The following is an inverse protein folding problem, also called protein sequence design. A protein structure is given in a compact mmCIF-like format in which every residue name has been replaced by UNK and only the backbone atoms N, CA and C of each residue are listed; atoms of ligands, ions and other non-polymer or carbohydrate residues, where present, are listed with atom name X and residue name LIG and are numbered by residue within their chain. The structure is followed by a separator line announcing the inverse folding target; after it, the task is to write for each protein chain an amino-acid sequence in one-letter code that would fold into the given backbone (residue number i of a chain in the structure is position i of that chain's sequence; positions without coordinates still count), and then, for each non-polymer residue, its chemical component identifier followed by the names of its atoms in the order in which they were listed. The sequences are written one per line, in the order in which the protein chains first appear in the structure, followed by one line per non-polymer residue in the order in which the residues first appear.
data_IF_214756153971
#
_entry.id   IF_214756153971
#
_cell.length_a   1.000
_cell.length_b   1.000
_cell.length_c   1.000
_cell.angle_alpha   90.00
_cell.angle_beta   90.00
_cell.angle_gamma   90.00
#
_symmetry.space_group_name_H-M   'P 1'
#
loop_
_entity.id
_entity.type
_entity.pdbx_description
1 polymer ?
#
# COMPACT_ATOMS: atom_id res chain seq x y z
N UNK A 1 -28.56 -9.62 -0.80
CA UNK A 1 -27.31 -9.08 -1.36
C UNK A 1 -27.50 -9.20 -2.51
N UNK A 2 -27.03 -7.90 -2.95
CA UNK A 2 -27.10 -8.06 -4.49
C UNK A 2 -25.66 -9.18 -4.90
N UNK A 3 -26.01 -10.27 -5.75
CA UNK A 3 -24.44 -10.89 -5.96
C UNK A 3 -24.01 -9.60 -6.78
N UNK A 4 -22.64 -9.35 -6.65
CA UNK A 4 -21.95 -8.21 -7.56
C UNK A 4 -21.09 -9.26 -8.40
N UNK A 5 -21.78 -9.81 -8.96
CA UNK A 5 -20.69 -10.71 -10.04
C UNK A 5 -20.07 -9.74 -11.10
N UNK A 6 -18.59 -10.01 -10.73
CA UNK A 6 -17.74 -8.97 -11.49
C UNK A 6 -17.79 -10.07 -13.28
N UNK A 7 -18.06 -8.87 -14.34
CA UNK A 7 -17.92 -9.35 -15.27
C UNK A 7 -17.07 -8.85 -16.15
N UNK A 8 -16.74 -9.59 -17.15
CA UNK A 8 -15.40 -9.35 -18.09
C UNK A 8 -15.84 -7.70 -18.58
N UNK A 9 -17.37 -7.61 -19.11
CA UNK A 9 -17.74 -6.18 -19.50
C UNK A 9 -17.57 -5.49 -18.53
N UNK A 10 -17.33 -5.64 -17.59
CA UNK A 10 -17.46 -4.62 -16.33
C UNK A 10 -15.46 -4.16 -16.16
N UNK A 11 -15.01 -5.22 -16.18
CA UNK A 11 -13.97 -5.34 -16.09
C UNK A 11 -12.63 -4.69 -17.06
N UNK A 12 -13.64 -5.12 -18.52
CA UNK A 12 -13.18 -3.81 -19.50
C UNK A 12 -13.48 -2.42 -19.37
N UNK A 13 -14.34 -2.26 -18.86
CA UNK A 13 -14.66 -0.70 -18.48
C UNK A 13 -13.78 -0.39 -17.49
N UNK A 14 -13.53 -0.90 -16.86
CA UNK A 14 -12.77 -0.37 -15.82
C UNK A 14 -10.80 -0.58 -16.53
N UNK A 15 -10.88 -1.06 -17.19
CA UNK A 15 -9.29 -1.47 -17.86
C UNK A 15 -9.68 0.05 -19.10
N UNK A 16 -10.56 0.07 -19.81
CA UNK A 16 -10.69 0.82 -20.70
C UNK A 16 -10.66 2.71 -20.80
N UNK A 17 -11.06 2.68 -19.28
CA UNK A 17 -10.95 4.24 -18.36
C UNK A 17 -8.82 4.44 -17.78
N UNK A 18 -8.42 3.00 -18.04
CA UNK A 18 -6.99 3.48 -17.81
C UNK A 18 -6.14 4.76 -18.63
N UNK A 19 -5.31 5.29 -18.65
CA UNK A 19 -4.92 6.25 -19.52
C UNK A 19 -2.85 6.26 -19.05
N UNK A 20 -2.70 6.97 -19.47
CA UNK A 20 -1.15 7.06 -19.18
C UNK A 20 -0.51 8.54 -18.85
N UNK A 21 0.12 8.87 -17.70
CA UNK A 21 0.06 9.95 -16.96
C UNK A 21 1.46 10.58 -17.88
N UNK A 22 0.84 11.77 -18.24
CA UNK A 22 1.79 12.69 -18.87
C UNK A 22 2.49 13.86 -17.78
N UNK A 23 2.90 13.06 -16.41
CA UNK A 23 3.30 14.13 -15.52
C UNK A 23 3.99 12.91 -14.15
N UNK A 24 5.53 12.75 -14.19
CA UNK A 24 5.87 12.29 -13.03
C UNK A 24 6.50 13.02 -11.95
N UNK A 25 5.30 13.09 -10.92
CA UNK A 25 6.02 13.36 -9.56
C UNK A 25 5.62 12.35 -8.58
N UNK A 26 6.66 12.03 -7.82
CA UNK A 26 6.49 10.96 -6.92
C UNK A 26 5.44 11.32 -6.12
N UNK A 27 5.39 12.20 -5.47
CA UNK A 27 4.02 12.92 -4.62
C UNK A 27 2.86 12.05 -4.91
N UNK A 28 2.24 11.62 -6.32
CA UNK A 28 1.31 11.37 -6.88
C UNK A 28 1.15 9.89 -6.58
N UNK A 29 1.68 9.26 -6.61
CA UNK A 29 1.80 7.72 -6.23
C UNK A 29 2.79 7.19 -4.97
N UNK A 30 3.60 7.87 -4.24
CA UNK A 30 4.06 7.50 -3.27
C UNK A 30 3.63 7.02 -2.40
N UNK A 31 2.74 7.97 -1.68
CA UNK A 31 1.52 7.44 -0.73
C UNK A 31 0.82 5.84 -0.74
N UNK A 32 0.15 5.94 -1.84
CA UNK A 32 -0.80 4.71 -2.43
C UNK A 32 0.72 3.53 -2.26
N UNK A 33 1.77 3.59 -2.76
CA UNK A 33 2.61 2.52 -2.72
C UNK A 33 2.99 2.12 -1.20
N UNK A 34 3.09 2.96 -0.43
CA UNK A 34 3.17 2.89 0.72
C UNK A 34 2.17 2.14 1.36
N UNK A 35 0.82 2.62 0.94
CA UNK A 35 -0.30 1.93 1.65
C UNK A 35 -0.68 0.01 1.51
N UNK A 36 -0.15 0.14 -0.16
CA UNK A 36 0.28 -1.26 -0.76
C UNK A 36 0.71 -2.04 0.15
N UNK A 37 2.16 -1.60 0.12
CA UNK A 37 3.09 -2.54 1.04
C UNK A 37 2.83 -2.55 2.16
N UNK A 38 2.13 -1.16 3.04
CA UNK A 38 1.68 -1.84 4.66
C UNK A 38 0.51 -2.34 4.24
N UNK A 39 0.04 -2.79 3.74
CA UNK A 39 -1.74 -3.78 3.59
C UNK A 39 -1.09 -4.87 3.45
N UNK A 40 -0.07 -5.41 2.52
CA UNK A 40 0.32 -6.90 2.46
C UNK A 40 1.41 -6.60 3.63
N UNK A 41 1.99 -6.09 4.29
CA UNK A 41 2.00 -6.51 5.95
C UNK A 41 1.88 -6.59 6.89
N UNK A 42 0.19 -6.13 7.13
CA UNK A 42 -0.63 -6.74 7.81
C UNK A 42 -0.64 -7.96 7.80
N UNK A 43 -1.13 -8.94 6.72
CA UNK A 43 -1.06 -10.05 6.75
C UNK A 43 -0.45 -11.11 7.25
N UNK A 44 0.83 -10.63 7.45
CA UNK A 44 2.11 -11.55 7.94
C UNK A 44 2.22 -10.88 9.14
N UNK A 45 1.80 -9.97 9.59
CA UNK A 45 2.23 -10.02 11.19
C UNK A 45 0.81 -10.15 11.91
N UNK A 46 -0.10 -10.52 11.19
CA UNK A 46 -1.18 -11.30 12.37
C UNK A 46 -1.13 -12.54 11.95
N UNK A 47 0.01 -13.03 11.76
CA UNK A 47 -0.48 -14.54 12.10
C UNK A 47 0.69 -15.11 13.23
N UNK A 48 0.27 -16.00 14.09
CA UNK A 48 0.79 -16.60 14.82
C UNK A 48 2.44 -17.54 14.13
N UNK A 49 3.32 -17.12 14.57
CA UNK A 49 4.55 -17.66 13.97
C UNK A 49 5.54 -17.83 14.82
N UNK A 50 6.18 -18.67 15.77
CA UNK A 50 7.20 -18.84 16.57
C UNK A 50 8.24 -18.38 15.93
N UNK A 51 8.57 -18.25 14.49
CA UNK A 51 9.56 -18.31 13.97
C UNK A 51 10.25 -17.43 13.74
N UNK A 52 9.92 -15.87 14.28
CA UNK A 52 9.74 -14.71 14.27
C UNK A 52 11.02 -13.43 14.35
N UNK A 53 12.10 -14.14 14.14
CA UNK A 53 13.84 -14.00 14.88
C UNK A 53 14.12 -13.96 13.85
N UNK A 54 14.04 -13.96 12.49
CA UNK A 54 14.88 -14.28 11.53
C UNK A 54 14.98 -12.32 10.94
N UNK A 55 15.81 -11.90 10.81
CA UNK A 55 15.70 -11.06 9.85
C UNK A 55 15.46 -10.70 8.57
N UNK A 56 14.25 -10.13 8.51
CA UNK A 56 13.58 -10.89 7.18
C UNK A 56 13.51 -9.49 5.79
N UNK A 57 14.98 -9.84 5.14
CA UNK A 57 15.21 -8.56 3.90
C UNK A 57 13.77 -8.88 2.76
N UNK A 58 13.33 -7.69 2.57
CA UNK A 58 12.39 -7.54 2.38
C UNK A 58 12.89 -7.05 0.66
N UNK A 59 12.93 -8.60 -0.35
CA UNK A 59 13.37 -8.71 -1.46
C UNK A 59 12.42 -8.96 -2.62
N UNK A 60 12.36 -9.02 -3.49
CA UNK A 60 11.21 -9.27 -4.56
C UNK A 60 10.98 -11.03 -4.46
N UNK A 61 11.43 -11.56 -4.11
CA UNK A 61 11.31 -13.19 -3.68
C UNK A 61 10.08 -13.24 -2.64
N UNK A 62 10.29 -12.50 -1.52
CA UNK A 62 9.56 -12.45 -0.30
C UNK A 62 8.53 -11.14 -0.77
N UNK A 63 8.69 -10.34 -1.37
CA UNK A 63 7.43 -9.61 -2.01
C UNK A 63 6.21 -10.28 -2.69
N UNK A 64 7.17 -11.45 -3.41
CA UNK A 64 5.85 -12.27 -4.07
C UNK A 64 5.52 -13.25 -3.25
N UNK A 65 6.10 -13.86 -1.80
CA UNK A 65 5.76 -14.49 -1.37
C UNK A 65 5.05 -13.74 -0.12
N UNK A 66 4.35 -12.80 -0.13
CA UNK A 66 3.68 -12.09 0.65
C UNK A 66 2.16 -11.99 0.08
N UNK A 67 2.50 -11.92 -1.33
CA UNK A 67 1.22 -11.93 -2.18
C UNK A 67 0.55 -13.18 -2.15
N UNK A 68 1.26 -14.36 -2.12
CA UNK A 68 0.90 -15.79 -2.46
C UNK A 68 0.38 -15.97 -1.11
N UNK A 69 0.65 -15.42 0.24
CA UNK A 69 0.44 -15.83 1.52
C UNK A 69 -0.74 -15.45 1.89
N UNK A 70 -1.19 -14.06 1.49
CA UNK A 70 -2.24 -13.28 1.34
C UNK A 70 -3.29 -14.13 0.68
N UNK A 71 -3.20 -14.57 -0.33
CA UNK A 71 -3.99 -15.20 -1.11
C UNK A 71 -4.68 -16.29 -0.46
N UNK A 72 -3.73 -17.25 0.09
CA UNK A 72 -3.58 -18.71 1.04
C UNK A 72 -4.12 -18.35 1.96
N UNK A 73 -4.36 -17.05 2.84
CA UNK A 73 -4.80 -16.49 4.11
C UNK A 73 -5.46 -15.70 3.92
N UNK A 74 -6.53 -14.82 3.35
CA UNK A 74 -7.22 -14.33 2.83
C UNK A 74 -8.23 -14.27 3.96
N UNK A 75 -8.92 -15.20 3.98
CA UNK A 75 -10.10 -15.47 5.49
C UNK A 75 -9.54 -14.90 6.62
N UNK A 76 -8.31 -14.87 7.07
CA UNK A 76 -7.62 -14.13 8.10
C UNK A 76 -8.46 -13.13 8.78
N UNK A 77 -8.78 -11.89 7.59
CA UNK A 77 -9.34 -11.11 7.77
C UNK A 77 -10.75 -10.61 7.36
N UNK A 78 -10.87 -11.66 6.73
CA UNK A 78 -12.31 -11.60 5.74
C UNK A 78 -13.31 -12.42 6.70
N UNK A 79 -14.56 -11.67 6.73
CA UNK A 79 -15.86 -12.10 7.33
C UNK A 79 -16.59 -13.44 6.41
N UNK A 80 -16.02 -13.49 5.48
CA UNK A 80 -16.47 -14.12 3.86
C UNK A 80 -15.64 -15.19 3.90
N UNK A 81 -16.27 -16.57 3.55
CA UNK A 81 -15.13 -17.28 3.48
C UNK A 81 -15.53 -17.02 1.89
N UNK A 82 -13.90 -17.07 1.29
CA UNK A 82 -13.76 -17.54 -0.31
C UNK A 82 -14.64 -18.49 -0.33
N UNK A 83 -15.14 -18.27 -1.71
CA UNK A 83 -15.87 -19.24 -2.69
C UNK A 83 -15.18 -20.62 -3.23
N UNK A 84 -16.01 -21.62 -3.23
CA UNK A 84 -14.86 -22.91 -3.73
C UNK A 84 -14.42 -22.63 -5.24
N UNK A 85 -14.80 -22.23 -5.93
CA UNK A 85 -14.84 -22.24 -7.48
C UNK A 85 -14.47 -20.55 -7.77
N UNK A 86 -13.29 -20.12 -7.96
CA UNK A 86 -12.72 -18.56 -8.66
C UNK A 86 -13.00 -18.99 -9.95
N UNK A 87 -13.44 -18.04 -10.34
CA UNK A 87 -13.20 -17.70 -12.13
C UNK A 87 -11.99 -17.53 -12.45
N UNK A 88 -10.81 -18.50 -12.55
CA UNK A 88 -9.35 -18.02 -12.64
C UNK A 88 -9.45 -18.08 -14.41
N UNK A 89 -10.37 -18.13 -15.38
CA UNK A 89 -10.37 -17.45 -16.60
C UNK A 89 -10.61 -16.36 -17.16
N UNK A 90 -11.25 -15.84 -16.13
CA UNK A 90 -11.70 -14.28 -16.23
C UNK A 90 -10.76 -13.65 -15.66
N UNK A 91 -9.83 -13.91 -14.45
CA UNK A 91 -8.91 -12.72 -14.19
C UNK A 91 -7.37 -13.56 -15.32
N UNK A 92 -7.47 -14.27 -15.91
CA UNK A 92 -6.23 -14.40 -17.12
C UNK A 92 -6.78 -13.76 -17.90
N UNK A 93 -8.26 -13.69 -18.73
CA UNK A 93 -8.56 -12.95 -19.32
C UNK A 93 -8.50 -11.21 -19.65
N UNK A 94 -8.65 -10.76 -18.31
CA UNK A 94 -8.88 -9.53 -17.39
C UNK A 94 -7.02 -8.97 -17.43
N UNK A 95 -6.22 -10.12 -17.26
CA UNK A 95 -4.73 -9.30 -17.37
C UNK A 95 -4.42 -9.66 -18.68
N UNK A 96 -4.90 -10.11 -19.73
CA UNK A 96 -4.02 -9.91 -21.00
C UNK A 96 -5.01 -9.14 -21.79
N UNK A 97 -6.03 -8.29 -21.34
CA UNK A 97 -6.77 -7.02 -21.72
C UNK A 97 -5.89 -6.01 -21.62
N UNK A 98 -5.51 -6.32 -19.94
CA UNK A 98 -4.57 -4.96 -19.33
C UNK A 98 -3.59 -4.45 -20.23
N UNK A 99 -2.87 -5.98 -20.24
CA UNK A 99 -1.40 -6.15 -20.96
C UNK A 99 -1.63 -5.03 -21.86
N UNK A 100 -2.69 -5.73 -22.66
CA UNK A 100 -2.72 -5.17 -24.47
C UNK A 100 -3.46 -3.72 -24.41
N UNK A 101 -3.84 -3.22 -23.31
CA UNK A 101 -4.55 -1.88 -23.17
C UNK A 101 -3.21 -1.19 -22.50
N UNK A 102 -1.95 -1.26 -21.97
CA UNK A 102 -1.01 -0.85 -21.50
C UNK A 102 0.11 -0.69 -22.83
N UNK A 103 -0.17 -1.56 -23.18
CA UNK A 103 0.96 -1.62 -24.72
C UNK A 103 1.01 -0.64 -25.76
N UNK A 104 -1.15 -0.62 -26.00
CA UNK A 104 -2.03 -0.01 -26.75
C UNK A 104 -1.38 1.72 -26.49
N UNK A 105 -1.60 2.20 -24.98
CA UNK A 105 -1.58 3.66 -24.60
C UNK A 105 0.42 3.72 -25.10
N UNK A 106 1.10 2.91 -25.30
CA UNK A 106 2.61 3.04 -25.45
C UNK A 106 2.76 2.44 -26.90
N UNK A 107 1.70 3.09 -27.55
CA UNK A 107 1.39 2.83 -29.33
C UNK A 107 2.39 3.01 -30.29
N UNK A 108 4.19 3.43 -29.96
CA UNK A 108 5.21 3.19 -30.65
C UNK A 108 6.32 2.57 -30.75
N UNK A 109 6.69 1.74 -29.51
CA UNK A 109 7.58 1.06 -29.12
C UNK A 109 7.39 -0.93 -28.85
N UNK A 110 8.21 -1.19 -29.38
CA UNK A 110 8.68 -2.51 -29.33
C UNK A 110 9.72 -2.81 -28.33
N UNK A 111 9.93 -2.09 -27.51
CA UNK A 111 10.73 -1.55 -26.05
C UNK A 111 10.82 -2.81 -25.36
N UNK A 112 11.78 -3.95 -25.70
CA UNK A 112 11.88 -4.89 -24.19
C UNK A 112 11.91 -4.11 -22.66
N UNK A 113 12.48 -2.96 -22.46
CA UNK A 113 12.82 -2.22 -21.26
C UNK A 113 11.18 -2.12 -20.68
N UNK A 114 10.01 -2.23 -21.16
CA UNK A 114 8.75 -1.70 -21.12
C UNK A 114 8.43 -3.09 -20.81
N UNK A 115 8.27 -4.59 -21.07
CA UNK A 115 8.07 -5.46 -20.96
C UNK A 115 8.21 -5.93 -19.53
N UNK A 116 8.68 -5.44 -18.74
CA UNK A 116 8.78 -6.12 -17.02
C UNK A 116 7.72 -5.24 -16.58
N UNK A 117 7.40 -4.09 -17.00
CA UNK A 117 6.52 -3.20 -16.42
C UNK A 117 5.15 -3.83 -16.69
N UNK A 118 4.69 -4.15 -17.85
CA UNK A 118 3.42 -4.67 -18.47
C UNK A 118 3.25 -5.82 -17.36
N UNK A 119 4.46 -6.60 -17.54
CA UNK A 119 4.35 -7.96 -16.61
C UNK A 119 3.88 -7.62 -15.27
N UNK A 120 4.40 -7.01 -14.64
CA UNK A 120 4.64 -6.28 -13.02
C UNK A 120 3.40 -5.85 -12.97
N UNK A 121 2.61 -4.77 -13.70
CA UNK A 121 1.32 -4.27 -13.80
C UNK A 121 0.22 -5.47 -13.92
N UNK A 122 0.14 -6.41 -14.86
CA UNK A 122 -0.73 -7.32 -15.09
C UNK A 122 -0.80 -7.95 -14.06
N UNK A 123 0.41 -8.58 -13.29
CA UNK A 123 0.26 -9.49 -12.00
C UNK A 123 -0.42 -8.87 -10.81
N UNK A 124 0.32 -6.91 -10.56
CA UNK A 124 -0.88 -6.87 -9.61
C UNK A 124 -1.87 -6.61 -9.90
N UNK A 125 -2.75 -6.71 -11.01
CA UNK A 125 -3.91 -6.15 -11.27
C UNK A 125 -4.61 -8.07 -11.33
N UNK A 126 -4.41 -8.52 -11.76
CA UNK A 126 -4.69 -10.13 -11.43
C UNK A 126 -4.74 -10.26 -9.94
N UNK A 127 -3.65 -9.84 -9.27
CA UNK A 127 -3.74 -10.62 -7.58
C UNK A 127 -4.74 -9.56 -7.18
N UNK A 128 -4.91 -8.48 -7.45
CA UNK A 128 -6.46 -7.60 -6.96
C UNK A 128 -7.68 -8.39 -7.06
N UNK A 129 -7.68 -8.56 -8.83
CA UNK A 129 -8.90 -9.38 -9.10
C UNK A 129 -9.40 -10.67 -9.17
N UNK A 130 -8.28 -11.53 -8.68
CA UNK A 130 -8.67 -12.87 -8.14
C UNK A 130 -8.76 -12.67 -6.46
N UNK A 131 -8.74 -11.63 -5.34
CA UNK A 131 -8.88 -11.39 -4.41
C UNK A 131 -10.20 -10.66 -4.51
N UNK A 132 -10.30 -9.56 -5.38
CA UNK A 132 -11.86 -9.38 -5.08
C UNK A 132 -13.15 -10.30 -5.72
N UNK A 133 -12.70 -11.22 -6.48
CA UNK A 133 -13.52 -12.56 -6.86
C UNK A 133 -14.02 -13.34 -5.95
N UNK A 134 -12.90 -13.92 -5.05
CA UNK A 134 -13.20 -14.24 -3.60
C UNK A 134 -13.60 -13.21 -2.30
N UNK A 135 -13.51 -11.76 -2.44
CA UNK A 135 -13.94 -11.61 -0.95
C UNK A 135 -14.28 -9.71 -2.13
N UNK A 136 -15.64 -10.02 -2.63
CA UNK A 136 -16.46 -9.02 -4.02
C UNK A 136 -16.71 -7.81 -2.62
N UNK A 137 -16.27 -6.39 -3.13
CA UNK A 137 -16.02 -5.13 -2.19
C UNK A 137 -15.42 -5.35 -0.87
N UNK A 138 -14.56 -6.48 -0.82
CA UNK A 138 -13.87 -6.16 0.65
C UNK A 138 -12.70 -4.98 0.43
N UNK A 139 -12.91 -4.39 1.69
CA UNK A 139 -11.90 -3.07 2.17
C UNK A 139 -10.57 -3.26 2.75
N UNK A 140 -10.00 -4.77 2.58
CA UNK A 140 -9.41 -4.89 3.11
C UNK A 140 -8.56 -5.74 1.88
N UNK A 141 -8.69 -5.56 0.19
CA UNK A 141 -7.96 -6.53 -0.68
C UNK A 141 -6.70 -5.26 -0.72
N UNK A 142 -5.26 -6.05 -0.29
CA UNK A 142 -4.03 -4.78 -0.33
C UNK A 142 -3.60 -4.57 -1.36
N UNK A 143 -3.98 -4.95 -2.86
CA UNK A 143 -3.99 -4.07 -4.17
C UNK A 143 -4.58 -3.34 -4.47
N UNK A 144 -5.75 -2.42 -4.00
CA UNK A 144 -6.49 -1.55 -3.67
C UNK A 144 -5.89 -0.25 -4.14
N UNK A 145 -4.72 -0.08 -3.35
CA UNK A 145 -3.69 1.30 -3.38
C UNK A 145 -2.69 1.18 -4.46
N UNK A 146 -2.35 -0.02 -4.94
CA UNK A 146 -1.30 -0.40 -6.29
C UNK A 146 -2.69 0.02 -7.32
N UNK A 147 -3.92 -0.54 -7.45
CA UNK A 147 -4.93 -0.12 -8.52
C UNK A 147 -4.88 1.29 -8.82
N UNK A 148 -5.26 1.88 -7.72
CA UNK A 148 -4.97 3.18 -8.21
C UNK A 148 -3.85 4.03 -8.43
N UNK A 149 -2.88 3.91 -8.31
CA UNK A 149 -1.68 3.83 -9.20
C UNK A 149 -2.09 4.21 -10.68
N UNK A 150 -2.09 2.97 -10.69
CA UNK A 150 -2.65 2.35 -12.44
C UNK A 150 -3.66 3.32 -12.87
N UNK A 151 -4.68 3.33 -11.78
CA UNK A 151 -5.76 4.40 -12.66
C UNK A 151 -5.04 5.78 -12.79
N UNK A 152 -3.92 6.17 -12.13
CA UNK A 152 -3.60 7.61 -12.40
C UNK A 152 -2.34 7.29 -13.54
N UNK A 153 -2.92 6.62 -13.76
CA UNK A 153 -1.87 6.34 -14.73
C UNK A 153 -0.09 6.28 -14.75
N UNK A 154 0.24 5.80 -14.09
CA UNK A 154 1.29 4.82 -13.94
C UNK A 154 1.49 3.36 -13.71
N UNK A 155 2.76 2.85 -14.45
CA UNK A 155 2.55 1.27 -14.71
C UNK A 155 3.91 1.26 -13.46
N UNK A 156 4.15 0.08 -13.32
CA UNK A 156 4.94 -0.96 -12.05
C UNK A 156 5.94 -1.56 -12.21
N UNK A 157 6.75 -1.78 -12.13
CA UNK A 157 8.51 -2.81 -12.28
C UNK A 157 9.03 -2.73 -10.96
N UNK A 158 8.69 -4.14 -10.42
CA UNK A 158 9.28 -4.49 -8.86
C UNK A 158 10.21 -5.07 -9.51
N UNK A 159 11.52 -4.68 -8.76
CA UNK A 159 12.87 -5.21 -8.94
C UNK A 159 13.92 -5.10 -7.38
N UNK A 160 14.58 -6.50 -7.27
CA UNK A 160 15.51 -6.06 -6.18
C UNK A 160 16.90 -5.53 -6.83
N UNK A 161 17.02 -6.18 -8.52
CA UNK A 161 18.22 -5.56 -8.49
C UNK A 161 18.56 -4.11 -9.09
N UNK A 162 19.61 -4.02 -8.28
CA UNK A 162 20.40 -2.94 -8.18
C UNK A 162 20.83 -2.52 -9.42
N UNK A 163 21.61 -2.90 -10.20
CA UNK A 163 22.18 -2.35 -11.25
C UNK A 163 20.73 -2.35 -12.50
N UNK A 164 19.69 -3.13 -12.68
CA UNK A 164 18.82 -3.04 -13.64
C UNK A 164 17.97 -1.72 -12.85
N UNK A 165 17.93 -1.63 -11.55
CA UNK A 165 17.26 -0.33 -11.05
C UNK A 165 17.85 1.14 -11.39
N UNK A 166 19.39 1.19 -11.56
CA UNK A 166 20.57 2.14 -11.46
C UNK A 166 20.26 2.46 -13.14
N UNK A 167 20.22 1.48 -14.15
CA UNK A 167 19.78 1.63 -15.31
C UNK A 167 18.80 2.58 -15.25
N UNK A 168 17.50 2.36 -14.78
CA UNK A 168 16.10 3.05 -14.80
C UNK A 168 16.19 4.33 -14.12
N UNK A 169 16.88 4.17 -13.23
CA UNK A 169 17.41 5.93 -12.46
C UNK A 169 17.97 6.65 -13.37
N UNK A 170 19.23 6.57 -13.97
CA UNK A 170 19.82 6.98 -14.01
C UNK A 170 19.11 8.25 -15.61
N UNK A 171 18.19 7.31 -16.19
CA UNK A 171 17.20 7.69 -17.20
C UNK A 171 16.63 9.09 -16.67
N UNK A 172 16.20 9.65 -15.37
CA UNK A 172 15.34 10.61 -14.69
C UNK A 172 16.08 11.96 -13.60
N UNK A 173 17.63 11.77 -13.61
CA UNK A 173 18.16 12.25 -12.18
C UNK A 173 17.58 13.58 -11.71
N UNK A 174 17.19 13.60 -10.55
CA UNK A 174 17.75 14.55 -9.29
C UNK A 174 18.18 14.14 -8.32
N UNK A 175 19.18 14.84 -7.77
CA UNK A 175 20.45 13.68 -6.87
C UNK A 175 19.18 13.93 -5.82
N UNK A 176 19.29 13.14 -4.92
CA UNK A 176 18.82 12.43 -3.66
C UNK A 176 20.04 11.41 -2.76
N UNK A 177 20.79 12.66 -2.00
CA UNK A 177 21.67 11.99 -1.26
C UNK A 177 21.91 10.62 -1.01
N UNK A 178 23.38 10.08 -0.65
CA UNK A 178 23.43 8.91 -0.22
C UNK A 178 22.46 8.50 1.30
N UNK A 179 21.62 7.60 0.72
CA UNK A 179 21.63 6.24 1.77
C UNK A 179 20.62 5.13 0.52
N UNK A 180 21.04 4.27 -0.21
CA UNK A 180 20.59 3.85 -1.18
C UNK A 180 20.57 2.02 -0.46
N UNK A 181 20.24 1.59 0.72
CA UNK A 181 20.41 0.30 1.68
C UNK A 181 19.09 0.13 1.14
N UNK A 182 18.64 -0.02 -0.18
CA UNK A 182 17.09 -0.48 -0.38
C UNK A 182 17.20 -2.10 -0.81
N UNK A 183 15.60 -2.35 -0.75
CA UNK A 183 15.83 -4.08 -1.32
C UNK A 183 14.53 -4.11 -1.92
N UNK A 184 13.84 -3.04 -2.84
CA UNK A 184 12.68 -3.68 -3.88
C UNK A 184 12.59 -1.95 -3.92
N UNK A 185 12.75 -1.94 -5.18
CA UNK A 185 12.55 -0.48 -6.12
C UNK A 185 10.71 -0.60 -7.26
N UNK A 186 10.52 0.04 -7.24
CA UNK A 186 8.62 0.17 -8.36
C UNK A 186 9.44 1.41 -9.01
N UNK A 187 9.83 0.88 -11.02
CA UNK A 187 9.29 2.00 -11.48
C UNK A 187 8.41 2.50 -12.35
N UNK A 188 8.00 3.55 -12.61
CA UNK A 188 7.02 4.07 -13.40
C UNK A 188 6.98 5.70 -14.31
N UNK A 189 7.24 5.54 -15.36
CA UNK A 189 6.09 6.39 -16.13
C UNK A 189 5.92 5.36 -17.81
N UNK A 190 5.04 5.44 -18.48
CA UNK A 190 4.86 4.85 -19.87
C UNK A 190 4.31 6.08 -20.03
N UNK A 191 4.92 6.68 -21.55
CA UNK A 191 4.47 8.00 -22.06
C UNK A 191 5.27 8.26 -23.56
N UNK A 192 4.83 8.67 -24.52
CA UNK A 192 5.31 9.29 -25.81
C UNK A 192 7.02 9.93 -26.09
N UNK A 193 7.76 10.31 -24.57
CA UNK A 193 8.98 10.98 -24.74
C UNK A 193 9.61 10.82 -23.45
N UNK A 194 10.01 9.39 -23.64
CA UNK A 194 10.84 8.71 -22.52
C UNK A 194 11.05 8.80 -21.57
N UNK A 195 11.69 8.08 -21.00
CA UNK A 195 12.37 8.15 -18.83
C UNK A 195 11.79 7.93 -17.73
N UNK A 196 12.16 6.68 -17.28
CA UNK A 196 11.71 5.93 -16.25
C UNK A 196 11.78 5.82 -14.60
N UNK A 197 10.45 6.47 -14.02
CA UNK A 197 10.56 6.61 -12.22
C UNK A 197 10.98 5.71 -11.33
N UNK A 198 11.95 5.46 -10.63
CA UNK A 198 12.11 4.84 -9.56
C UNK A 198 11.96 5.45 -8.61
N UNK A 199 11.03 4.56 -7.85
CA UNK A 199 11.07 5.00 -6.22
C UNK A 199 11.41 3.41 -5.73
N UNK A 200 11.75 3.57 -4.59
CA UNK A 200 13.03 2.55 -3.79
C UNK A 200 12.02 2.68 -2.16
N UNK A 201 11.78 1.30 -1.88
CA UNK A 201 11.63 0.71 -1.03
C UNK A 201 12.28 0.27 -0.44
N UNK A 202 12.33 0.88 1.51
CA UNK A 202 13.51 0.54 2.43
C UNK A 202 12.95 -0.43 3.07
N UNK A 203 14.07 -0.88 4.14
CA UNK A 203 14.21 -1.66 5.08
C UNK A 203 13.15 -1.09 6.64
N UNK A 204 12.29 -0.20 5.94
CA UNK A 204 11.22 -0.51 7.33
C UNK A 204 10.52 -1.48 7.73
N UNK A 205 10.53 -2.43 6.45
CA UNK A 205 10.18 -3.46 6.99
C UNK A 205 9.85 -4.08 8.13
N UNK A 206 11.49 -4.36 8.50
CA UNK A 206 12.26 -5.05 9.44
C UNK A 206 11.90 -4.18 10.61
N UNK A 207 12.34 -2.81 10.50
CA UNK A 207 11.82 -1.67 11.62
C UNK A 207 10.61 -2.16 11.83
N UNK A 208 9.70 -2.22 11.27
CA UNK A 208 8.10 -1.94 11.61
C UNK A 208 8.04 -4.02 12.55
N UNK A 209 8.51 -4.61 11.93
CA UNK A 209 8.94 -6.21 12.61
C UNK A 209 9.12 -6.15 14.12
N UNK A 210 10.26 -5.64 14.24
CA UNK A 210 11.38 -4.97 15.25
C UNK A 210 10.20 -4.11 16.30
N UNK A 211 10.39 -3.32 15.85
CA UNK A 211 9.34 -2.58 16.54
C UNK A 211 7.55 -3.03 17.20
N UNK A 212 6.76 -3.87 16.12
CA UNK A 212 5.77 -4.73 16.99
C UNK A 212 6.25 -5.61 17.62
N UNK A 213 7.14 -6.50 17.35
CA UNK A 213 8.01 -7.40 18.51
C UNK A 213 8.34 -6.79 19.85
N UNK A 214 8.74 -5.71 19.70
CA UNK A 214 9.58 -5.17 21.00
C UNK A 214 7.70 -4.19 21.52
N UNK A 215 7.18 -3.71 20.93
CA UNK A 215 5.69 -3.75 21.48
C UNK A 215 4.53 -4.54 22.04
N UNK A 216 5.10 -5.79 21.24
CA UNK A 216 4.38 -7.28 21.81
C UNK A 216 4.87 -7.45 23.42
N UNK A 217 6.25 -7.55 23.24
CA UNK A 217 6.97 -7.86 24.70
C UNK A 217 6.38 -6.87 25.51
N UNK A 218 6.98 -5.50 25.39
CA UNK A 218 7.10 -4.70 26.39
C UNK A 218 6.15 -3.77 26.41
N UNK A 219 5.11 -3.72 25.75
CA UNK A 219 3.84 -2.73 25.56
C UNK A 219 2.42 -3.43 25.72
N UNK A 220 2.57 -4.44 26.13
CA UNK A 220 0.88 -5.42 26.14
C UNK A 220 -0.08 -4.74 26.76
N UNK A 221 -0.92 -3.85 25.67
CA UNK A 221 -2.23 -3.00 25.98
C UNK A 221 -2.18 -1.65 26.35
N UNK A 222 -3.51 -1.13 26.59
CA UNK A 222 -3.44 0.61 26.30
C UNK A 222 -2.76 0.90 27.88
N UNK A 223 -2.72 0.01 29.03
CA UNK A 223 -1.78 0.49 30.08
C UNK A 223 -0.20 0.11 30.10
N UNK A 224 0.58 -0.35 29.37
CA UNK A 224 1.76 -0.12 29.09
C UNK A 224 2.04 -0.10 28.13
N UNK A 225 2.62 1.37 27.94
CA UNK A 225 3.41 2.22 26.49
C UNK A 225 4.32 2.94 26.70
N UNK A 226 5.01 2.37 25.30
CA UNK A 226 6.32 3.25 25.17
C UNK A 226 6.27 4.04 24.21
N UNK A 227 7.46 5.16 24.31
CA UNK A 227 7.35 6.42 23.73
C UNK A 227 7.99 6.19 22.78
N UNK A 228 7.84 7.27 21.58
CA UNK A 228 8.66 7.60 20.80
C UNK A 228 10.43 7.34 21.20
N UNK A 229 10.77 8.06 22.00
CA UNK A 229 11.98 8.31 22.26
C UNK A 229 12.72 6.76 22.94
N UNK A 230 11.99 5.58 23.71
CA UNK A 230 12.21 4.40 23.67
C UNK A 230 12.47 3.49 22.55
N UNK A 231 11.04 3.70 22.01
CA UNK A 231 11.30 2.82 20.41
C UNK A 231 12.40 3.38 19.68
N UNK A 232 12.67 4.66 19.52
CA UNK A 232 13.98 5.39 19.07
C UNK A 232 15.30 4.63 19.23
N UNK A 233 15.63 4.79 20.96
CA UNK A 233 16.74 4.06 21.83
C UNK A 233 16.58 2.39 21.17
N UNK A 234 15.71 1.65 21.11
CA UNK A 234 15.40 0.20 21.11
C UNK A 234 16.16 0.13 19.19
N UNK A 235 16.00 1.04 18.60
CA UNK A 235 16.33 0.63 17.41
C UNK A 235 17.70 1.19 16.83
N UNK A 236 18.71 1.55 17.79
CA UNK A 236 20.23 1.64 17.77
C UNK A 236 19.76 2.70 16.19
N UNK A 237 19.00 3.94 16.23
CA UNK A 237 19.06 4.48 14.60
C UNK A 237 19.10 5.68 15.00
N UNK A 238 20.11 6.23 14.09
CA UNK A 238 19.96 7.95 14.02
C UNK A 238 18.49 8.62 13.54
N UNK A 239 17.84 7.53 12.79
CA UNK A 239 15.91 7.94 12.25
C UNK A 239 15.73 9.18 13.27
N UNK A 240 15.29 10.51 12.65
CA UNK A 240 14.30 11.34 13.40
C UNK A 240 13.25 10.71 14.44
N UNK A 241 12.75 10.91 15.79
CA UNK A 241 11.19 10.56 15.96
C UNK A 241 9.91 10.83 15.00
N UNK A 242 10.18 11.64 14.12
CA UNK A 242 8.83 11.80 12.82
C UNK A 242 9.10 11.08 12.05
N UNK A 243 10.53 10.70 11.81
CA UNK A 243 10.47 9.53 10.90
C UNK A 243 10.05 8.56 11.23
N UNK A 244 10.36 7.78 12.46
CA UNK A 244 10.09 6.45 13.13
C UNK A 244 8.16 6.52 13.38
N UNK A 245 7.67 7.69 13.49
CA UNK A 245 6.16 8.19 13.33
C UNK A 245 5.46 7.65 12.13
N UNK A 246 5.95 8.40 11.24
CA UNK A 246 5.73 8.35 9.77
C UNK A 246 5.83 7.26 9.00
N UNK A 247 6.96 6.14 9.15
CA UNK A 247 7.71 5.22 8.72
C UNK A 247 7.14 3.92 9.15
N UNK A 248 6.99 4.19 10.59
CA UNK A 248 7.28 2.80 11.19
C UNK A 248 5.77 3.03 12.23
N UNK A 249 5.84 3.82 13.28
CA UNK A 249 4.75 3.57 13.84
C UNK A 249 3.20 4.04 13.19
N UNK A 250 2.99 4.28 12.56
CA UNK A 250 1.82 5.06 11.81
C UNK A 250 1.11 3.84 10.94
N UNK A 251 2.33 3.48 10.49
CA UNK A 251 1.70 1.70 9.12
C UNK A 251 1.27 1.18 10.16
N UNK A 252 1.87 0.77 11.28
CA UNK A 252 1.59 -0.66 12.03
C UNK A 252 0.16 -0.20 12.94
N UNK A 253 0.01 1.07 13.32
CA UNK A 253 -1.29 1.55 13.79
C UNK A 253 -2.50 1.67 12.45
N UNK A 254 -2.21 2.03 11.18
CA UNK A 254 -3.06 2.23 10.69
C UNK A 254 -3.30 0.79 9.84
N UNK A 255 -2.38 -0.04 10.43
CA UNK A 255 -2.81 -1.83 10.17
C UNK A 255 -3.91 -2.36 11.26
N UNK A 256 -3.78 -1.31 12.54
CA UNK A 256 -4.42 -2.01 13.56
C UNK A 256 -3.80 -2.97 14.32
N UNK A 257 -2.70 -2.66 14.73
CA UNK A 257 -2.06 -3.70 15.53
C UNK A 257 -1.42 -3.21 16.44
N UNK A 258 -0.85 -1.80 16.71
CA UNK A 258 -0.75 -1.06 17.23
C UNK A 258 -1.89 -0.37 17.51
N UNK A 259 -1.90 0.84 19.12
CA UNK A 259 -2.50 1.90 19.42
C UNK A 259 -1.48 2.27 20.10
N UNK A 260 -2.33 4.01 20.22
CA UNK A 260 -1.65 5.14 20.51
C UNK A 260 -2.02 5.76 21.63
N UNK A 261 -1.71 6.63 23.08
CA UNK A 261 -2.02 7.13 23.77
C UNK A 261 -1.38 8.59 23.50
N UNK A 262 -1.30 9.39 25.03
CA UNK A 262 -0.68 10.30 24.91
C UNK A 262 0.72 10.34 25.39
N UNK A 263 0.90 9.17 25.87
CA UNK A 263 2.30 8.49 26.53
C UNK A 263 2.89 8.05 25.21
N UNK A 264 2.46 7.51 24.87
CA UNK A 264 3.12 6.30 23.87
C UNK A 264 2.36 5.58 23.02
N UNK A 265 2.91 4.20 22.30
CA UNK A 265 2.32 2.96 21.83
C UNK A 265 2.49 1.90 22.57
N UNK A 266 1.32 1.05 21.80
CA UNK A 266 0.92 -0.22 22.69
C UNK A 266 0.91 -0.92 21.80
N UNK A 267 0.90 -2.21 21.84
CA UNK A 267 0.16 -3.70 21.27
C UNK A 267 -1.24 -3.87 21.55
N UNK A 268 -1.78 -3.76 20.83
CA UNK A 268 -3.25 -4.20 20.54
C UNK A 268 -3.78 -5.71 21.24
N UNK A 269 -3.07 -6.26 22.38
CA UNK A 269 -3.38 -7.57 23.41
C UNK A 269 -4.33 -8.02 23.40
N UNK A 270 -5.96 -6.86 23.54
CA UNK A 270 -7.05 -7.22 23.79
C UNK A 270 -8.03 -6.63 23.74
N UNK A 271 -9.19 -7.03 23.57
CA UNK A 271 -10.43 -6.55 23.17
C UNK A 271 -11.04 -5.18 23.99
N UNK A 272 -10.20 -5.03 24.84
CA UNK A 272 -10.35 -3.97 25.82
C UNK A 272 -9.42 -2.64 25.15
N UNK A 273 -8.04 -3.05 24.82
CA UNK A 273 -7.67 -2.09 23.49
C UNK A 273 -7.78 -1.88 22.54
N UNK A 274 -8.45 -2.53 22.06
CA UNK A 274 -8.95 -2.78 20.45
C UNK A 274 -10.23 -0.91 20.59
N UNK A 275 -11.42 -1.51 21.38
CA UNK A 275 -12.27 -0.27 21.76
C UNK A 275 -11.83 0.60 22.04
N UNK A 276 -10.78 0.81 22.84
CA UNK A 276 -10.14 1.80 23.26
C UNK A 276 -9.21 2.99 21.94
N UNK A 277 -8.91 1.97 21.16
CA UNK A 277 -8.50 2.27 19.84
C UNK A 277 -9.50 2.72 18.89
N UNK A 278 -10.31 1.87 18.52
CA UNK A 278 -11.31 2.50 18.11
C UNK A 278 -12.10 4.06 18.42
N UNK A 279 -12.62 4.25 19.82
CA UNK A 279 -13.18 5.26 20.22
C UNK A 279 -12.30 6.19 20.24
N UNK A 280 -11.40 6.49 20.16
CA UNK A 280 -9.98 7.52 20.11
C UNK A 280 -10.18 7.92 18.44
N UNK A 281 -10.13 6.78 17.49
CA UNK A 281 -10.22 6.96 16.14
C UNK A 281 -11.76 7.62 15.82
N UNK A 282 -12.97 7.15 16.29
CA UNK A 282 -14.10 7.58 16.48
C UNK A 282 -14.41 8.90 16.44
N UNK A 283 -13.91 9.50 17.53
CA UNK A 283 -13.79 10.46 18.26
C UNK A 283 -13.07 11.45 17.14
N UNK A 284 -12.25 11.09 17.03
CA UNK A 284 -11.17 11.92 15.68
C UNK A 284 -11.83 12.57 14.49
N UNK A 285 -12.78 11.19 13.96
CA UNK A 285 -13.75 11.55 12.60
C UNK A 285 -14.57 12.64 13.23
N UNK A 286 -15.47 12.44 14.52
CA UNK A 286 -16.78 12.99 15.00
C UNK A 286 -15.32 14.55 15.12
N UNK A 287 -14.75 14.88 15.04
CA UNK A 287 -13.96 16.15 15.58
C UNK A 287 -13.53 17.12 14.32
N UNK A 288 -13.68 16.34 13.15
CA UNK A 288 -12.76 16.19 11.91
C UNK A 288 -14.73 16.99 11.30
N UNK A 289 -15.43 15.97 11.47
CA UNK A 289 -16.31 16.37 10.61
C UNK A 289 -17.35 17.87 11.60
N UNK A 290 -17.17 17.98 12.33
CA UNK A 290 -17.33 19.19 13.70
C UNK A 290 -16.67 20.27 12.44
N UNK A 291 -15.18 20.24 12.48
CA UNK A 291 -14.32 21.30 11.19
C UNK A 291 -15.00 21.59 10.04
N UNK A 292 -15.21 20.61 9.13
CA UNK A 292 -15.87 20.75 8.14
C UNK A 292 -17.21 21.30 7.94
N UNK A 293 -18.18 21.47 9.55
CA UNK A 293 -19.02 22.00 9.02
C UNK A 293 -18.67 23.38 9.64
N UNK A 294 -18.21 23.41 10.08
CA UNK A 294 -17.57 25.07 10.74
C UNK A 294 -16.60 25.82 8.91
N UNK A 295 -16.45 24.98 8.25
CA UNK A 295 -15.99 25.94 7.13
C UNK A 295 -17.18 25.78 6.29
N UNK A 296 -17.83 24.61 6.20
CA UNK A 296 -19.07 24.91 5.31
C UNK A 296 -19.75 26.26 5.58
N UNK A 297 -20.02 26.70 7.19
CA UNK A 297 -20.65 27.92 7.38
C UNK A 297 -19.91 28.85 7.07
N UNK A 298 -18.77 29.22 7.12
CA UNK A 298 -17.80 29.87 6.92
C UNK A 298 -17.98 30.05 5.10
N UNK A 299 -17.79 29.24 4.53
CA UNK A 299 -18.00 29.60 3.07
C UNK A 299 -19.31 29.56 2.82
N UNK A 300 -20.50 29.70 3.17
CA UNK A 300 -21.67 30.59 3.24
C UNK A 300 -21.52 32.18 3.65
N UNK A 301 -20.82 32.20 4.40
CA UNK A 301 -20.44 33.80 4.63
C UNK A 301 -19.87 34.60 3.64
N UNK A 302 -18.83 33.58 3.19
CA UNK A 302 -17.92 34.08 2.09
C UNK A 302 -18.78 34.07 0.80
N UNK A 303 -20.09 34.22 0.40
CA UNK A 303 -21.05 33.93 -0.49
C UNK A 303 -20.25 32.42 -1.54
N UNK A 304 -19.12 31.48 -1.13
CA UNK A 304 -18.56 30.39 -1.71
C UNK A 304 -20.12 29.35 -1.60
N UNK A 305 -20.85 29.03 -2.53
CA UNK A 305 -21.70 28.06 -2.80
C UNK A 305 -21.43 26.41 -2.49
N UNK A 306 -19.92 25.89 -3.06
CA UNK A 306 -19.67 24.78 -3.27
C UNK A 306 -18.41 24.69 -2.81
N UNK A 307 -17.73 23.67 -1.45
CA UNK A 307 -16.47 23.72 -1.36
C UNK A 307 -15.36 22.35 -1.92
N UNK A 308 -16.82 22.08 -2.24
CA UNK A 308 -16.25 20.45 -3.22
C UNK A 308 -15.91 20.73 -4.75
N UNK A 309 -16.12 21.29 -5.60
CA UNK A 309 -15.10 22.19 -6.83
C UNK A 309 -13.93 22.15 -7.00
N UNK A 310 -12.80 21.30 -7.08
CA UNK A 310 -11.67 21.45 -6.80
C UNK A 310 -10.86 19.95 -6.06
N UNK A 311 -11.90 19.23 -6.01
CA UNK A 311 -11.14 17.93 -5.48
C UNK A 311 -11.39 16.87 -6.58
#
# INVERSE_FOLDING_TARGET
MSENNLTLAMIRKIIDRLFLSERLRISDYKEDFYSHLTSLLRFHLTVPDEQSHQEFQFNKNTYMGLEQFILENSDMVEETKAPDDIDWDLADDAKDILKDKIKSLSEEEKSDDLKPFIESSANIFENWLIYDLMHPGSVYNPWIPAINILQKGYVYFISDDKDRVSQYQKKIYHKTGRDTHSNLAIVTRGSKKRKFSVVLADNRHNLQISVYQYLKEYAPGSDHVISLGEIKDFLETDMSRQTIRTKITSPLKKAGLIGSNSKGFFYIATPKDLKQCYTAHLEKVRRLQGTLKIYEKQAKVLGIRNLGEGF
#
